data_IF_397555488457
#
_entry.id   IF_397555488457
#
_cell.length_a   1.000
_cell.length_b   1.000
_cell.length_c   1.000
_cell.angle_alpha   90.00
_cell.angle_beta   90.00
_cell.angle_gamma   90.00
#
_symmetry.space_group_name_H-M   'P 1'
#
loop_
_entity.id
_entity.type
_entity.pdbx_description
1 polymer ?
#
# COMPACT_ATOMS: atom_id res chain seq x y z
N UNK A 1 15.10 -22.44 -5.73
CA UNK A 1 14.33 -20.98 -6.19
C UNK A 1 13.39 -21.14 -7.45
N UNK A 2 12.22 -20.67 -7.20
CA UNK A 2 11.62 -20.66 -8.57
C UNK A 2 11.17 -18.76 -8.59
N UNK A 3 11.56 -18.16 -9.53
CA UNK A 3 11.24 -17.14 -9.42
C UNK A 3 9.94 -16.92 -10.58
N UNK A 4 8.76 -16.73 -9.82
CA UNK A 4 7.93 -16.71 -10.60
C UNK A 4 7.57 -15.45 -11.62
N UNK A 5 7.53 -15.77 -12.76
CA UNK A 5 7.36 -14.64 -14.12
C UNK A 5 5.94 -14.12 -14.11
N UNK A 6 5.47 -12.94 -13.68
CA UNK A 6 4.17 -12.20 -14.01
C UNK A 6 4.14 -11.80 -15.24
N UNK A 7 3.56 -12.30 -16.66
CA UNK A 7 3.11 -11.43 -17.48
C UNK A 7 2.41 -10.90 -17.58
N UNK A 8 1.81 -9.51 -17.61
CA UNK A 8 0.50 -9.63 -18.32
C UNK A 8 0.52 -8.15 -19.13
N UNK A 9 0.38 -8.21 -20.32
CA UNK A 9 0.63 -7.78 -21.44
C UNK A 9 -0.31 -6.27 -21.43
N UNK A 10 -0.06 -4.83 -20.90
CA UNK A 10 -0.93 -4.24 -20.17
C UNK A 10 -1.70 -3.82 -21.81
N UNK A 11 -1.74 -4.29 -23.05
CA UNK A 11 -1.97 -3.96 -24.60
C UNK A 11 -3.71 -5.33 -24.57
N UNK A 12 -3.87 -6.02 -23.89
CA UNK A 12 -4.84 -7.01 -23.61
C UNK A 12 -5.93 -6.54 -22.60
N UNK A 13 -5.60 -5.81 -21.52
CA UNK A 13 -6.71 -5.57 -20.65
C UNK A 13 -7.43 -3.88 -21.54
N UNK A 14 -6.44 -3.66 -21.64
CA UNK A 14 -7.49 -1.67 -22.71
C UNK A 14 -8.36 -2.15 -24.04
N UNK A 15 -8.65 -3.03 -24.57
CA UNK A 15 -9.70 -3.93 -25.05
C UNK A 15 -10.43 -4.66 -24.29
N UNK A 16 -10.84 -5.31 -22.98
CA UNK A 16 -11.97 -5.45 -22.60
C UNK A 16 -12.70 -4.13 -21.89
N UNK A 17 -11.85 -2.83 -21.39
CA UNK A 17 -12.53 -2.07 -20.40
C UNK A 17 -13.27 -1.20 -21.01
N UNK A 18 -13.55 -1.00 -22.64
CA UNK A 18 -14.28 -0.09 -23.71
C UNK A 18 -15.42 -0.62 -23.81
N UNK A 19 -15.87 -2.03 -23.11
CA UNK A 19 -17.33 -2.47 -23.38
C UNK A 19 -18.36 -2.40 -22.05
N UNK A 20 -17.89 -1.57 -20.69
CA UNK A 20 -18.55 -1.84 -19.93
C UNK A 20 -19.23 -0.90 -19.49
N UNK A 21 -18.40 0.72 -19.75
CA UNK A 21 -18.92 1.99 -19.40
C UNK A 21 -19.98 2.50 -20.06
N UNK A 22 -21.47 1.98 -20.12
CA UNK A 22 -22.26 2.67 -20.61
C UNK A 22 -23.49 2.58 -19.50
N UNK A 23 -23.61 3.09 -18.58
CA UNK A 23 -24.99 3.15 -17.58
C UNK A 23 -24.18 4.60 -16.64
N UNK A 24 -25.34 5.63 -16.37
CA UNK A 24 -24.88 6.41 -15.48
C UNK A 24 -25.19 5.66 -13.91
N UNK A 25 -25.88 7.07 -12.79
CA UNK A 25 -25.81 8.11 -12.97
C UNK A 25 -25.64 8.59 -10.86
N UNK A 26 -25.44 9.60 -10.87
CA UNK A 26 -26.17 10.49 -9.82
C UNK A 26 -25.54 10.25 -8.50
N UNK A 27 -25.46 11.37 -7.72
CA UNK A 27 -24.75 11.61 -6.10
C UNK A 27 -25.95 12.03 -5.28
N UNK A 28 -25.82 12.01 -3.94
CA UNK A 28 -26.44 13.23 -3.23
C UNK A 28 -25.25 13.18 -1.97
N UNK A 29 -25.38 14.82 -1.76
CA UNK A 29 -24.64 15.45 -0.65
C UNK A 29 -25.61 15.20 0.45
N UNK A 30 -25.57 15.02 1.95
CA UNK A 30 -26.13 16.22 2.72
C UNK A 30 -25.06 16.15 4.14
N UNK A 31 -25.38 17.76 4.47
CA UNK A 31 -24.63 18.58 6.02
C UNK A 31 -24.52 18.00 7.33
N UNK A 32 -23.84 17.92 8.22
CA UNK A 32 -23.97 18.22 9.55
C UNK A 32 -25.11 18.63 10.38
N UNK A 33 -24.90 18.37 11.90
CA UNK A 33 -25.21 19.11 12.43
C UNK A 33 -24.49 18.96 13.93
N UNK A 34 -24.55 20.32 14.75
CA UNK A 34 -24.17 20.72 16.21
C UNK A 34 -25.01 19.46 17.24
N UNK A 35 -24.17 19.98 18.13
CA UNK A 35 -24.92 19.94 19.44
C UNK A 35 -23.99 19.69 20.70
N UNK A 36 -23.29 20.88 20.63
CA UNK A 36 -22.68 21.44 22.50
C UNK A 36 -23.96 20.91 23.86
N UNK A 37 -22.97 20.13 24.51
CA UNK A 37 -23.23 21.09 25.98
C UNK A 37 -22.63 20.08 27.13
N UNK A 38 -21.97 21.30 28.16
CA UNK A 38 -21.76 21.35 29.34
C UNK A 38 -20.70 20.62 30.28
N UNK A 39 -20.30 21.54 31.30
CA UNK A 39 -19.33 21.05 32.15
C UNK A 39 -19.52 20.52 33.71
N UNK A 40 -18.83 20.10 34.61
CA UNK A 40 -18.57 20.26 35.74
C UNK A 40 -17.20 20.16 36.32
N UNK A 41 -17.03 20.91 36.97
CA UNK A 41 -15.88 21.14 38.21
C UNK A 41 -16.11 20.19 39.48
N UNK A 42 -15.51 19.28 39.81
CA UNK A 42 -15.16 19.61 41.12
C UNK A 42 -13.57 19.28 41.64
N UNK A 43 -13.43 20.04 43.01
CA UNK A 43 -12.05 20.23 43.56
C UNK A 43 -11.78 18.59 44.81
N UNK A 44 -10.61 18.70 44.98
CA UNK A 44 -10.38 18.90 46.25
C UNK A 44 -9.79 17.81 47.42
N UNK A 45 -8.06 17.42 47.11
CA UNK A 45 -7.98 17.12 48.46
C UNK A 45 -7.16 15.65 48.84
N UNK A 46 -5.95 15.84 49.17
CA UNK A 46 -5.10 15.19 50.25
C UNK A 46 -4.92 13.26 49.83
N UNK A 47 -3.57 12.92 49.92
CA UNK A 47 -2.47 11.71 50.46
C UNK A 47 -2.90 10.49 50.84
N UNK A 48 -1.59 9.31 51.07
CA UNK A 48 -0.53 9.54 51.59
C UNK A 48 0.63 8.76 50.92
N UNK A 49 1.55 8.66 50.86
CA UNK A 49 2.46 7.93 51.37
C UNK A 49 3.70 6.54 50.28
N UNK A 50 4.34 7.20 49.89
CA UNK A 50 5.63 6.23 48.71
C UNK A 50 6.08 5.02 49.63
N UNK A 51 5.68 3.78 49.65
CA UNK A 51 5.67 2.44 49.80
C UNK A 51 7.33 1.90 48.13
N UNK A 52 8.12 1.84 48.52
CA UNK A 52 9.04 1.04 47.60
C UNK A 52 8.41 -0.17 47.69
N UNK A 53 7.96 -0.49 46.48
CA UNK A 53 7.52 -2.06 45.66
C UNK A 53 8.83 -2.69 45.30
N UNK A 54 9.51 -3.81 46.05
CA UNK A 54 10.81 -4.46 45.93
C UNK A 54 10.23 -4.81 44.16
N UNK A 55 11.23 -4.74 43.34
CA UNK A 55 11.28 -5.47 42.14
C UNK A 55 11.36 -6.95 42.30
N UNK A 56 11.09 -7.86 42.44
CA UNK A 56 11.21 -9.47 41.86
C UNK A 56 11.32 -9.17 39.97
N UNK A 57 12.34 -9.62 39.32
CA UNK A 57 12.72 -10.11 38.46
C UNK A 57 10.84 -11.44 38.03
N UNK A 58 10.31 -10.72 37.24
CA UNK A 58 9.39 -11.63 36.77
C UNK A 58 10.00 -12.53 35.60
N UNK A 59 10.19 -14.16 35.47
CA UNK A 59 10.69 -14.63 34.03
C UNK A 59 9.83 -14.65 32.79
N UNK A 60 10.34 -14.07 32.09
CA UNK A 60 9.70 -14.12 30.47
C UNK A 60 9.07 -15.39 30.64
N UNK A 61 7.71 -15.69 30.48
CA UNK A 61 6.98 -16.45 30.02
C UNK A 61 6.68 -16.67 28.90
N UNK A 62 8.09 -17.68 27.83
CA UNK A 62 7.97 -17.59 26.82
C UNK A 62 6.63 -18.52 25.98
N UNK A 63 6.24 -17.18 25.16
CA UNK A 63 4.66 -17.69 24.42
C UNK A 63 5.14 -18.25 23.87
N UNK A 64 4.28 -19.11 23.20
CA UNK A 64 5.11 -20.14 22.09
C UNK A 64 4.80 -19.26 20.78
N UNK A 65 6.48 -18.84 19.78
CA UNK A 65 6.46 -18.19 18.73
C UNK A 65 5.54 -19.26 17.92
N UNK A 66 4.32 -18.44 17.43
CA UNK A 66 2.68 -18.72 16.79
C UNK A 66 3.65 -19.84 15.53
N UNK A 67 3.38 -20.73 15.18
CA UNK A 67 3.94 -21.64 14.05
C UNK A 67 3.47 -21.00 12.69
N UNK A 68 4.37 -20.41 12.26
CA UNK A 68 4.26 -19.51 10.32
C UNK A 68 3.66 -20.47 9.62
N UNK A 69 2.78 -20.57 9.29
CA UNK A 69 1.89 -21.81 8.51
C UNK A 69 2.46 -21.07 6.87
N UNK A 70 3.33 -21.71 6.30
CA UNK A 70 4.05 -21.19 5.60
C UNK A 70 2.79 -20.26 3.99
N UNK A 71 3.42 -19.49 3.75
CA UNK A 71 1.78 -19.09 2.65
C UNK A 71 1.35 -19.64 1.29
N UNK A 72 0.73 -20.51 1.10
CA UNK A 72 0.11 -21.29 -0.03
C UNK A 72 -0.14 -20.16 -1.14
N UNK A 73 0.83 -19.99 -2.15
CA UNK A 73 0.26 -19.34 -3.07
C UNK A 73 -0.49 -20.28 -4.07
N UNK A 74 -1.70 -20.44 -3.90
CA UNK A 74 -2.47 -21.22 -4.82
C UNK A 74 -3.40 -19.95 -6.13
N UNK A 75 -4.02 -21.05 -6.69
CA UNK A 75 -4.49 -20.05 -7.70
C UNK A 75 -5.88 -19.18 -7.13
N UNK A 76 -6.24 -19.16 -6.30
CA UNK A 76 -7.54 -18.75 -5.49
C UNK A 76 -6.60 -17.14 -5.29
N UNK A 77 -5.46 -17.22 -4.60
CA UNK A 77 -4.46 -15.97 -4.21
C UNK A 77 -4.14 -15.54 -5.24
N UNK A 78 -3.65 -15.60 -6.28
CA UNK A 78 -3.32 -15.30 -7.76
C UNK A 78 -4.38 -14.47 -8.17
N UNK A 79 -5.69 -15.20 -8.10
CA UNK A 79 -6.72 -14.52 -8.69
C UNK A 79 -7.31 -13.11 -7.79
N UNK A 80 -7.02 -13.30 -6.64
CA UNK A 80 -7.20 -11.96 -5.71
C UNK A 80 -6.12 -11.16 -6.05
N UNK A 81 -4.98 -11.27 -6.45
CA UNK A 81 -4.38 -9.97 -6.16
C UNK A 81 -4.39 -9.63 -7.80
N UNK A 82 -4.76 -10.48 -8.50
CA UNK A 82 -4.87 -10.42 -10.03
C UNK A 82 -6.09 -8.55 -10.62
N UNK A 83 -7.09 -9.24 -9.81
CA UNK A 83 -8.36 -8.66 -9.88
C UNK A 83 -8.48 -6.99 -8.98
N UNK A 84 -7.49 -7.07 -8.19
CA UNK A 84 -6.72 -5.92 -7.22
C UNK A 84 -5.85 -5.22 -8.56
N UNK A 85 -5.11 -5.88 -8.88
CA UNK A 85 -4.08 -5.20 -9.63
C UNK A 85 -4.91 -4.64 -10.64
N UNK A 86 -5.88 -5.23 -11.28
CA UNK A 86 -6.43 -5.13 -12.75
C UNK A 86 -7.75 -4.01 -12.02
N UNK A 87 -8.06 -4.08 -10.87
CA UNK A 87 -9.18 -2.44 -10.50
C UNK A 87 -8.00 -1.37 -10.78
N UNK A 88 -6.56 -1.54 -10.11
CA UNK A 88 -5.74 -0.43 -10.04
C UNK A 88 -5.34 0.05 -11.26
N UNK A 89 -5.09 -0.76 -12.05
CA UNK A 89 -4.97 -0.44 -13.67
C UNK A 89 -6.14 0.56 -14.10
N UNK A 90 -7.22 -0.07 -13.77
CA UNK A 90 -8.46 0.64 -14.38
C UNK A 90 -8.88 1.74 -13.99
N UNK A 91 -8.84 2.34 -12.81
CA UNK A 91 -9.42 3.28 -12.04
C UNK A 91 -8.14 3.99 -11.39
N UNK A 92 -6.59 3.97 -11.52
CA UNK A 92 -5.77 5.05 -11.39
C UNK A 92 -5.12 5.60 -12.50
N UNK A 93 -4.07 4.02 -13.11
CA UNK A 93 -3.57 4.16 -14.04
C UNK A 93 -4.03 4.82 -15.36
N UNK A 94 -4.85 3.66 -16.01
CA UNK A 94 -5.11 3.93 -17.82
C UNK A 94 -5.86 5.30 -17.40
N UNK A 95 -6.88 5.62 -16.85
CA UNK A 95 -7.27 7.14 -16.48
C UNK A 95 -6.28 8.24 -17.00
N UNK A 96 -5.26 7.56 -15.96
CA UNK A 96 -4.15 9.07 -16.71
C UNK A 96 -3.07 9.15 -17.50
N UNK A 97 -3.21 7.99 -18.17
CA UNK A 97 -2.08 7.67 -19.36
C UNK A 97 -2.06 9.01 -20.24
N UNK A 98 -1.47 9.34 -20.65
CA UNK A 98 -1.30 10.46 -21.82
C UNK A 98 -2.19 11.90 -21.18
N UNK A 99 -2.33 11.94 -20.10
CA UNK A 99 -3.58 12.74 -19.40
C UNK A 99 -3.16 13.37 -18.43
N UNK A 100 -1.99 13.12 -17.72
CA UNK A 100 -0.99 13.86 -16.75
C UNK A 100 -0.90 15.63 -17.23
N UNK A 101 -0.65 16.29 -16.28
CA UNK A 101 -0.62 17.59 -16.56
C UNK A 101 0.91 17.75 -15.83
N UNK A 102 1.63 19.15 -16.27
CA UNK A 102 3.35 19.35 -15.93
C UNK A 102 3.17 19.39 -14.35
N UNK A 103 2.16 20.01 -13.72
CA UNK A 103 1.68 19.99 -12.29
C UNK A 103 1.65 18.52 -11.14
N UNK A 104 1.29 17.27 -11.94
CA UNK A 104 1.33 16.19 -11.55
C UNK A 104 2.73 15.65 -11.51
N UNK A 105 3.45 15.69 -12.23
CA UNK A 105 4.92 14.98 -12.16
C UNK A 105 5.95 15.89 -12.00
N UNK A 106 6.53 15.28 -10.96
CA UNK A 106 7.77 15.25 -9.69
C UNK A 106 9.07 14.86 -10.08
N UNK A 107 9.97 15.30 -9.75
CA UNK A 107 11.71 14.62 -9.76
C UNK A 107 11.87 14.50 -8.27
N UNK A 108 12.64 12.87 -8.81
CA UNK A 108 12.67 12.31 -7.04
C UNK A 108 14.25 12.76 -7.16
N UNK A 109 14.46 12.73 -5.76
CA UNK A 109 16.11 13.24 -5.47
C UNK A 109 16.91 12.37 -5.03
N UNK A 110 17.02 11.59 -6.03
CA UNK A 110 17.29 10.19 -6.23
C UNK A 110 18.96 10.25 -6.64
N UNK A 111 20.23 9.99 -5.71
CA UNK A 111 21.37 10.01 -6.01
C UNK A 111 21.72 9.39 -7.35
N UNK A 112 21.94 10.06 -8.09
CA UNK A 112 23.15 9.15 -9.35
C UNK A 112 21.96 8.79 -10.48
N UNK A 113 20.37 8.86 -10.62
CA UNK A 113 19.52 9.57 -11.63
C UNK A 113 18.82 10.68 -11.42
N UNK A 114 19.33 11.65 -11.85
CA UNK A 114 19.04 13.11 -11.92
C UNK A 114 17.68 12.98 -12.94
N UNK A 115 17.19 12.33 -13.69
CA UNK A 115 16.15 12.16 -14.44
C UNK A 115 15.08 11.12 -13.87
N UNK A 116 15.17 11.14 -12.63
CA UNK A 116 14.01 10.02 -11.83
C UNK A 116 12.80 10.64 -11.50
N UNK A 117 11.58 10.01 -12.17
CA UNK A 117 10.51 10.92 -12.11
C UNK A 117 9.35 10.47 -10.98
N UNK A 118 8.77 10.51 -10.17
CA UNK A 118 6.92 10.41 -9.56
C UNK A 118 6.05 11.26 -10.29
N UNK A 119 4.97 10.40 -10.28
CA UNK A 119 3.45 11.33 -10.56
C UNK A 119 2.75 11.10 -9.08
N UNK A 120 1.52 11.52 -9.51
CA UNK A 120 0.38 11.49 -8.29
C UNK A 120 0.16 10.52 -9.01
N UNK A 121 0.32 9.44 -10.00
CA UNK A 121 -0.19 8.23 -10.56
C UNK A 121 -0.05 7.09 -9.42
N UNK A 122 1.65 7.39 -9.47
CA UNK A 122 2.88 6.25 -8.68
C UNK A 122 2.13 6.31 -7.13
N UNK A 123 2.05 7.18 -6.66
CA UNK A 123 1.27 7.54 -5.35
C UNK A 123 -0.04 7.23 -4.93
N UNK A 124 -0.99 7.44 -5.99
CA UNK A 124 -2.18 7.20 -6.00
C UNK A 124 -2.56 5.76 -6.03
N UNK A 125 -1.66 4.54 -6.87
CA UNK A 125 -1.55 3.55 -7.06
C UNK A 125 -0.97 2.28 -6.22
N UNK A 126 0.09 3.22 -5.61
CA UNK A 126 0.35 2.52 -4.17
C UNK A 126 -0.33 2.45 -3.28
N UNK A 127 -0.55 3.38 -3.26
CA UNK A 127 -2.35 3.67 -1.47
C UNK A 127 -3.19 2.82 -2.33
N UNK A 128 -3.86 2.77 -3.37
CA UNK A 128 -4.56 1.92 -3.85
C UNK A 128 -4.62 0.35 -3.61
N UNK A 129 -2.92 0.07 -3.94
CA UNK A 129 -2.66 -1.55 -3.55
C UNK A 129 -2.04 -2.08 -2.34
N UNK A 130 -1.67 -0.78 -1.50
CA UNK A 130 -1.43 -1.16 -0.12
C UNK A 130 -3.04 -1.65 0.64
N UNK A 131 -3.97 -0.69 0.39
CA UNK A 131 -5.14 -1.02 0.82
C UNK A 131 -5.59 -1.95 0.39
N UNK A 132 -5.95 -2.51 -0.67
CA UNK A 132 -6.20 -3.95 -1.18
C UNK A 132 -5.61 -5.47 -1.30
N UNK A 133 -4.43 -5.17 -1.55
CA UNK A 133 -3.24 -6.30 -1.14
C UNK A 133 -3.35 -6.57 0.43
N UNK A 134 -3.70 -5.61 1.27
CA UNK A 134 -3.89 -5.77 3.14
C UNK A 134 -5.16 -6.71 2.94
N UNK A 135 -6.07 -6.72 2.12
CA UNK A 135 -7.23 -7.92 2.52
C UNK A 135 -6.63 -9.00 2.11
N UNK A 136 -5.87 -9.16 0.94
CA UNK A 136 -5.51 -10.42 0.19
C UNK A 136 -4.24 -10.87 0.82
N UNK A 137 -3.34 -10.90 1.84
CA UNK A 137 -2.39 -11.31 2.60
C UNK A 137 -2.79 -10.35 4.09
N UNK A 138 -3.52 -11.01 4.91
CA UNK A 138 -3.66 -10.32 6.12
C UNK A 138 -2.34 -10.46 7.15
N UNK A 139 -1.93 -9.31 7.77
CA UNK A 139 -0.64 -9.18 8.23
C UNK A 139 0.56 -9.40 7.47
N UNK A 140 0.66 -8.97 6.25
CA UNK A 140 1.65 -8.72 4.91
C UNK A 140 2.27 -7.07 5.17
N UNK A 141 3.57 -6.98 5.89
CA UNK A 141 4.15 -5.78 5.46
C UNK A 141 4.33 -5.21 4.13
N UNK A 142 4.69 -4.09 3.92
CA UNK A 142 4.72 -3.29 2.38
C UNK A 142 5.76 -2.51 2.26
N UNK A 143 6.40 -2.93 1.30
CA UNK A 143 7.62 -1.90 0.68
C UNK A 143 7.25 -1.36 -0.53
N UNK A 144 6.57 -0.64 -0.70
CA UNK A 144 6.86 0.19 -2.05
C UNK A 144 7.32 1.67 -2.45
N UNK A 145 7.71 1.47 -3.84
CA UNK A 145 9.43 2.23 -3.77
C UNK A 145 9.25 3.93 -3.47
N UNK A 146 7.59 4.01 -3.64
CA UNK A 146 7.73 5.63 -3.15
C UNK A 146 7.57 5.72 -1.73
N UNK A 147 6.82 5.01 -0.71
CA UNK A 147 7.41 4.82 0.78
C UNK A 147 8.50 4.90 1.00
N UNK A 148 9.52 3.89 0.60
CA UNK A 148 11.10 3.73 0.50
C UNK A 148 11.64 4.74 0.47
N UNK A 149 11.30 5.44 -0.62
CA UNK A 149 11.87 7.03 -1.35
C UNK A 149 11.89 7.85 0.05
N UNK A 150 10.52 8.13 0.43
CA UNK A 150 10.48 8.94 2.06
C UNK A 150 11.22 8.37 3.25
N UNK A 151 11.15 6.71 3.45
CA UNK A 151 11.22 6.32 4.64
C UNK A 151 12.25 4.78 4.50
N UNK A 152 13.67 5.07 4.20
CA UNK A 152 14.56 4.05 4.01
C UNK A 152 14.61 2.45 4.75
N UNK A 153 13.68 3.38 6.16
CA UNK A 153 13.80 2.44 7.22
C UNK A 153 12.99 1.11 6.87
N UNK A 154 11.75 1.45 5.86
CA UNK A 154 10.58 0.09 5.65
C UNK A 154 11.01 -0.84 5.37
N UNK A 155 12.75 -0.76 4.68
CA UNK A 155 13.44 -1.96 4.38
C UNK A 155 13.67 -3.37 5.27
N UNK A 156 13.62 -2.47 6.29
CA UNK A 156 13.61 -3.70 7.62
C UNK A 156 12.68 -4.71 7.77
N UNK A 157 11.37 -4.20 7.26
CA UNK A 157 10.34 -5.43 7.39
C UNK A 157 11.02 -6.53 6.20
N UNK A 158 11.83 -6.34 5.46
CA UNK A 158 12.02 -7.99 4.90
C UNK A 158 12.94 -9.01 5.54
N UNK A 159 13.44 -8.56 6.92
CA UNK A 159 14.21 -9.36 7.76
C UNK A 159 13.33 -9.73 9.08
N UNK A 160 11.83 -9.64 8.97
CA UNK A 160 10.24 -10.21 9.65
C UNK A 160 10.38 -11.96 9.20
N UNK A 161 10.10 -12.48 9.87
CA UNK A 161 9.50 -13.34 9.53
C UNK A 161 7.70 -13.11 9.18
N UNK A 162 6.87 -12.11 8.85
CA UNK A 162 5.65 -11.55 8.11
C UNK A 162 6.02 -11.41 6.42
N UNK A 163 4.97 -12.05 5.94
CA UNK A 163 4.51 -11.76 4.45
C UNK A 163 5.10 -10.23 4.41
N UNK A 164 5.96 -9.95 3.09
CA UNK A 164 6.17 -8.37 2.39
C UNK A 164 5.63 -8.73 1.09
N UNK A 165 4.97 -7.46 0.83
CA UNK A 165 4.84 -7.00 -0.68
C UNK A 165 5.82 -5.81 -1.28
N UNK A 166 6.65 -6.39 -2.21
CA UNK A 166 6.95 -5.41 -2.90
C UNK A 166 6.27 -4.61 -3.92
N UNK A 167 6.56 -3.73 -4.13
CA UNK A 167 5.56 -2.73 -4.85
C UNK A 167 6.36 -1.48 -5.91
N UNK A 168 6.36 -1.65 -7.04
CA UNK A 168 6.68 -0.81 -8.18
C UNK A 168 4.96 -0.35 -8.65
N UNK A 169 4.56 0.98 -8.35
CA UNK A 169 3.26 0.94 -9.16
C UNK A 169 3.39 1.49 -10.40
N UNK A 170 4.11 1.80 -10.92
CA UNK A 170 4.45 2.50 -12.57
C UNK A 170 6.17 1.90 -12.67
N UNK A 171 6.65 0.82 -13.01
CA UNK A 171 7.24 0.45 -13.27
C UNK A 171 7.53 1.13 -15.00
N UNK A 172 8.71 2.34 -15.03
CA UNK A 172 8.88 2.89 -16.54
C UNK A 172 8.11 4.08 -15.85
N UNK A 173 8.23 4.97 -15.36
CA UNK A 173 7.50 5.99 -15.29
C UNK A 173 7.92 7.21 -16.22
N UNK A 174 9.31 6.91 -16.24
CA UNK A 174 9.80 8.02 -17.89
C UNK A 174 8.73 7.48 -19.22
N UNK A 175 8.59 6.46 -18.53
CA UNK A 175 7.77 5.96 -20.39
C UNK A 175 6.43 6.94 -20.46
N UNK A 176 5.85 6.19 -19.01
CA UNK A 176 4.19 6.66 -19.00
C UNK A 176 4.43 8.22 -19.25
N UNK A 177 5.18 9.13 -18.27
CA UNK A 177 5.20 10.52 -18.85
C UNK A 177 5.37 10.86 -19.87
N UNK A 178 6.16 10.51 -20.65
CA UNK A 178 6.09 10.17 -21.84
C UNK A 178 5.27 9.65 -23.32
N UNK A 179 4.33 9.00 -22.57
CA UNK A 179 2.92 8.30 -23.14
C UNK A 179 3.34 7.38 -24.10
N UNK A 180 4.25 6.80 -23.62
CA UNK A 180 5.14 5.61 -24.13
C UNK A 180 4.65 4.17 -23.40
N UNK A 181 3.60 3.22 -24.20
CA UNK A 181 2.83 2.16 -23.33
C UNK A 181 4.09 0.93 -22.61
N UNK A 182 5.14 1.46 -22.82
CA UNK A 182 6.53 0.22 -22.41
C UNK A 182 6.58 0.55 -20.83
N UNK A 183 5.00 0.54 -20.30
CA UNK A 183 5.30 0.80 -18.23
C UNK A 183 4.63 -0.24 -18.11
N UNK A 184 4.32 -0.68 -16.46
CA UNK A 184 3.88 -1.49 -16.05
C UNK A 184 3.35 -1.26 -14.52
N UNK A 185 2.33 -2.44 -13.93
CA UNK A 185 2.49 -2.58 -12.26
C UNK A 185 3.06 -3.45 -11.92
N UNK A 186 4.21 -3.43 -11.12
CA UNK A 186 4.76 -4.84 -10.44
C UNK A 186 4.79 -5.00 -9.14
N UNK A 187 4.67 -6.24 -8.64
CA UNK A 187 4.34 -6.52 -7.69
C UNK A 187 5.34 -8.09 -7.02
N UNK A 188 5.64 -7.82 -5.99
CA UNK A 188 6.12 -9.41 -5.33
C UNK A 188 5.89 -9.62 -3.76
N UNK A 189 5.65 -11.29 -3.71
CA UNK A 189 5.24 -11.08 -2.37
C UNK A 189 6.53 -12.11 -1.74
N UNK A 190 7.08 -11.80 -1.05
CA UNK A 190 8.22 -12.40 -0.06
C UNK A 190 7.75 -13.08 0.95
N UNK A 191 8.31 -14.14 1.21
CA UNK A 191 7.85 -14.77 2.83
C UNK A 191 9.30 -15.22 3.35
N UNK A 192 9.63 -15.00 4.74
CA UNK A 192 11.29 -15.36 5.40
C UNK A 192 11.90 -15.16 4.50
N UNK A 193 12.11 -13.45 4.31
CA UNK A 193 13.62 -12.69 3.75
C UNK A 193 14.68 -12.17 4.45
#
# INVERSE_FOLDING_TARGET
>A
MKAYRAFSNVAAIAKHVKSTKKRGSARPTLERSLSTEHAARQDETRRPGVRRARLHPRAAVGLPIGSHRPLTIDHRLSRRVIDVVQNVITSVVLPSFRALRPEDIQLKDTPGDPEDLVTIVDKAAERLLVEQLGDVVPGAAFIGEEAVSENPALLSALSSPAPVWLIDPIDGTKNFVRGNADFGVMLALVENG
#
